data_IF_633928920823
#
_entry.id   IF_633928920823
#
_cell.length_a   1.000
_cell.length_b   1.000
_cell.length_c   1.000
_cell.angle_alpha   90.00
_cell.angle_beta   90.00
_cell.angle_gamma   90.00
#
_symmetry.space_group_name_H-M   'P 1'
#
loop_
_entity.id
_entity.type
_entity.pdbx_description
1 polymer ?
#
# COMPACT_ATOMS: atom_id res chain seq x y z
N UNK A 1 -25.90 -31.83 -36.46
CA UNK A 1 -26.29 -30.49 -36.19
C UNK A 1 -27.15 -31.44 -35.26
N UNK A 2 -27.07 -30.61 -33.84
CA UNK A 2 -27.84 -31.07 -32.49
C UNK A 2 -28.48 -29.53 -32.15
N UNK A 3 -29.95 -29.83 -31.78
CA UNK A 3 -31.21 -28.59 -31.35
C UNK A 3 -30.55 -28.05 -29.81
N UNK A 4 -30.43 -27.32 -29.83
CA UNK A 4 -29.97 -26.48 -28.39
C UNK A 4 -31.08 -26.85 -27.41
N UNK A 5 -30.68 -26.45 -25.96
CA UNK A 5 -31.44 -27.11 -25.10
C UNK A 5 -32.39 -25.61 -24.59
N UNK A 6 -33.50 -25.94 -24.88
CA UNK A 6 -34.50 -24.92 -24.04
C UNK A 6 -34.24 -25.08 -22.70
N UNK A 7 -34.14 -23.27 -22.22
CA UNK A 7 -34.12 -23.66 -20.52
C UNK A 7 -35.86 -23.43 -20.02
N UNK A 8 -36.44 -24.34 -19.51
CA UNK A 8 -37.66 -24.35 -18.80
C UNK A 8 -38.09 -22.93 -18.50
N UNK A 9 -38.41 -22.06 -18.64
CA UNK A 9 -39.50 -21.11 -17.58
C UNK A 9 -39.67 -21.88 -16.57
N UNK A 10 -39.68 -21.97 -15.27
CA UNK A 10 -39.91 -22.50 -14.24
C UNK A 10 -41.66 -21.70 -13.95
N UNK A 11 -42.51 -22.37 -14.25
CA UNK A 11 -44.67 -22.30 -14.07
C UNK A 11 -44.11 -21.71 -12.64
N UNK A 12 -43.60 -20.15 -12.31
CA UNK A 12 -43.65 -19.68 -10.91
C UNK A 12 -45.20 -19.25 -10.19
N UNK A 13 -46.04 -20.33 -9.77
CA UNK A 13 -46.99 -20.24 -9.16
C UNK A 13 -47.44 -19.13 -8.16
N UNK A 14 -46.99 -17.74 -8.86
CA UNK A 14 -47.24 -16.50 -7.61
C UNK A 14 -48.11 -15.75 -8.37
N UNK A 15 -49.35 -16.06 -7.20
CA UNK A 15 -50.30 -15.18 -7.08
C UNK A 15 -50.78 -14.03 -8.42
N UNK A 16 -51.77 -13.75 -9.15
CA UNK A 16 -51.86 -13.20 -10.30
C UNK A 16 -51.77 -11.95 -9.58
N UNK A 17 -52.34 -11.13 -8.38
CA UNK A 17 -52.02 -10.16 -7.44
C UNK A 17 -50.78 -9.72 -7.97
N UNK A 18 -50.13 -10.19 -7.44
CA UNK A 18 -48.58 -9.98 -6.65
C UNK A 18 -47.68 -9.18 -8.30
N UNK A 19 -48.08 -10.32 -9.26
CA UNK A 19 -47.59 -10.08 -10.65
C UNK A 19 -48.03 -8.94 -11.40
N UNK A 20 -49.52 -8.97 -11.08
CA UNK A 20 -49.86 -7.45 -11.69
C UNK A 20 -49.67 -6.14 -10.73
N UNK A 21 -49.65 -6.22 -9.61
CA UNK A 21 -48.90 -4.50 -9.13
C UNK A 21 -47.36 -4.48 -8.39
N UNK A 22 -46.84 -5.88 -7.89
CA UNK A 22 -45.40 -5.49 -7.47
C UNK A 22 -44.39 -6.37 -8.69
N UNK A 23 -44.50 -5.90 -9.96
CA UNK A 23 -43.95 -6.50 -11.01
C UNK A 23 -43.25 -5.52 -11.65
N UNK A 24 -41.45 -5.02 -11.91
CA UNK A 24 -41.43 -4.00 -12.57
C UNK A 24 -41.74 -3.66 -14.13
N UNK A 25 -42.15 -5.04 -14.54
CA UNK A 25 -43.26 -4.98 -16.14
C UNK A 25 -44.19 -4.03 -15.97
N UNK A 26 -45.06 -4.35 -14.71
CA UNK A 26 -46.30 -3.56 -14.66
C UNK A 26 -46.49 -2.20 -13.51
N UNK A 27 -45.57 -1.77 -12.94
CA UNK A 27 -45.03 -0.78 -12.03
C UNK A 27 -44.40 0.45 -12.45
N UNK A 28 -44.68 1.32 -13.33
CA UNK A 28 -43.69 2.73 -13.57
C UNK A 28 -42.50 2.85 -12.56
N UNK A 29 -43.07 3.24 -11.32
CA UNK A 29 -42.76 3.59 -10.36
C UNK A 29 -41.04 2.54 -9.77
N UNK A 30 -41.47 1.39 -9.36
CA UNK A 30 -40.97 0.05 -9.58
C UNK A 30 -39.97 0.22 -10.16
N UNK A 31 -39.89 -0.02 -11.97
CA UNK A 31 -38.91 0.45 -12.94
C UNK A 31 -37.88 1.42 -12.82
N UNK A 32 -38.80 2.79 -12.69
CA UNK A 32 -37.62 3.72 -12.57
C UNK A 32 -36.88 4.14 -11.07
N UNK A 33 -37.21 3.21 -10.08
CA UNK A 33 -36.71 3.57 -9.31
C UNK A 33 -35.43 2.28 -8.71
N UNK A 34 -35.66 0.99 -9.57
CA UNK A 34 -34.58 0.10 -10.17
C UNK A 34 -33.49 0.65 -10.40
N UNK A 35 -34.03 1.18 -11.58
CA UNK A 35 -33.04 1.85 -12.83
C UNK A 35 -32.65 2.66 -12.49
N UNK A 36 -32.86 3.72 -11.13
CA UNK A 36 -32.17 4.59 -10.64
C UNK A 36 -30.85 4.27 -9.59
N UNK A 37 -31.78 3.26 -9.16
CA UNK A 37 -30.71 2.35 -7.93
C UNK A 37 -29.62 1.59 -8.27
N UNK A 38 -29.87 1.18 -9.58
CA UNK A 38 -28.86 0.19 -10.59
C UNK A 38 -27.59 1.16 -11.01
N UNK A 39 -28.54 2.30 -11.66
CA UNK A 39 -26.90 3.93 -12.04
C UNK A 39 -26.39 4.40 -10.29
N UNK A 40 -26.94 4.27 -9.02
CA UNK A 40 -26.14 4.73 -8.49
C UNK A 40 -25.54 3.63 -7.55
N UNK A 41 -25.67 2.80 -8.14
CA UNK A 41 -24.77 1.59 -7.19
C UNK A 41 -23.66 1.64 -8.87
N UNK A 42 -23.53 2.05 -10.08
CA UNK A 42 -22.82 1.87 -11.18
C UNK A 42 -21.82 2.98 -10.90
N UNK A 43 -22.27 4.56 -10.52
CA UNK A 43 -21.42 5.65 -9.95
C UNK A 43 -20.81 5.34 -8.89
N UNK A 44 -21.45 4.49 -7.78
CA UNK A 44 -21.02 4.07 -6.51
C UNK A 44 -19.63 3.23 -6.72
N UNK A 45 -19.38 2.46 -7.79
CA UNK A 45 -18.47 1.60 -8.11
C UNK A 45 -17.56 2.39 -9.23
N UNK A 46 -17.57 2.79 -9.67
CA UNK A 46 -16.84 3.73 -10.47
C UNK A 46 -15.94 5.43 -9.68
N UNK A 47 -16.49 5.36 -8.65
CA UNK A 47 -15.92 6.22 -7.12
C UNK A 47 -14.81 5.09 -6.93
N UNK A 48 -14.86 3.71 -6.53
CA UNK A 48 -14.38 2.76 -5.59
C UNK A 48 -13.06 2.47 -6.82
N UNK A 49 -13.34 2.59 -8.40
CA UNK A 49 -12.71 2.19 -9.52
C UNK A 49 -11.22 2.67 -9.29
N UNK A 50 -9.80 2.17 -9.09
CA UNK A 50 -8.78 2.92 -9.07
C UNK A 50 -8.02 3.58 -10.23
N UNK A 51 -7.84 4.44 -10.63
CA UNK A 51 -7.10 5.11 -12.09
C UNK A 51 -5.93 6.06 -11.26
N UNK A 52 -5.26 5.40 -10.27
CA UNK A 52 -4.40 6.08 -9.29
C UNK A 52 -2.51 5.29 -9.62
N UNK A 53 -2.22 5.57 -10.42
CA UNK A 53 -0.98 5.04 -11.36
C UNK A 53 0.15 5.96 -10.20
N UNK A 54 0.12 6.29 -9.23
CA UNK A 54 0.68 6.98 -7.97
C UNK A 54 0.29 7.00 -6.72
N UNK A 55 0.85 6.59 -5.65
CA UNK A 55 0.26 6.47 -3.97
C UNK A 55 -0.13 8.08 -3.91
N UNK A 56 0.51 9.25 -4.33
CA UNK A 56 -0.12 10.43 -3.76
C UNK A 56 -1.58 11.18 -4.63
N UNK A 57 -1.27 10.65 -5.97
CA UNK A 57 -2.76 10.44 -6.52
C UNK A 57 -3.73 9.74 -6.38
N UNK A 58 -3.73 8.86 -5.69
CA UNK A 58 -4.61 7.90 -4.99
C UNK A 58 -4.93 8.49 -3.64
N UNK A 59 -4.18 8.91 -2.55
CA UNK A 59 -4.71 9.55 -1.62
C UNK A 59 -5.40 10.81 -2.16
N UNK A 60 -5.08 11.64 -2.62
CA UNK A 60 -5.58 12.98 -2.99
C UNK A 60 -7.41 12.37 -3.58
N UNK A 61 -7.34 11.37 -4.88
CA UNK A 61 -8.90 10.90 -4.84
C UNK A 61 -9.27 10.13 -4.06
N UNK A 62 -9.07 10.00 -2.86
CA UNK A 62 -9.42 9.10 -1.91
C UNK A 62 -10.42 10.33 -1.00
N UNK A 63 -9.56 11.10 -0.73
CA UNK A 63 -9.96 12.52 0.23
C UNK A 63 -11.68 13.25 -0.84
N UNK A 64 -11.05 12.92 -2.31
CA UNK A 64 -12.37 14.10 -2.82
C UNK A 64 -13.25 12.99 -3.18
N UNK A 65 -13.08 11.41 -3.23
CA UNK A 65 -14.44 10.61 -3.46
C UNK A 65 -14.77 10.11 -2.88
N UNK A 66 -14.28 10.22 -1.23
CA UNK A 66 -14.82 9.41 0.17
C UNK A 66 -16.21 10.23 0.38
N UNK A 67 -16.49 11.82 -0.37
CA UNK A 67 -17.34 12.30 0.88
C UNK A 67 -18.92 12.35 -0.26
N UNK A 68 -18.37 11.98 -1.65
CA UNK A 68 -19.35 12.05 -2.73
C UNK A 68 -19.59 10.36 -2.94
N UNK A 69 -19.50 9.38 -2.61
CA UNK A 69 -19.19 7.97 -2.53
C UNK A 69 -20.33 7.90 -0.90
N UNK A 70 -20.25 8.48 -0.18
CA UNK A 70 -20.87 8.41 1.16
C UNK A 70 -22.26 9.09 0.48
N UNK A 71 -22.19 10.23 0.18
CA UNK A 71 -23.84 10.67 -0.22
C UNK A 71 -24.54 9.97 -1.10
N UNK A 72 -24.08 9.49 -2.44
CA UNK A 72 -24.56 7.82 -2.91
C UNK A 72 -25.06 6.89 -2.20
N UNK A 73 -24.24 6.63 -1.16
CA UNK A 73 -24.74 5.73 -0.37
C UNK A 73 -25.71 5.88 0.49
N UNK A 74 -26.14 6.97 1.06
CA UNK A 74 -27.35 7.44 1.63
C UNK A 74 -28.40 7.61 0.69
N UNK A 75 -28.01 8.18 -0.79
CA UNK A 75 -29.20 8.27 -1.43
C UNK A 75 -29.79 7.08 -2.02
N UNK A 76 -28.63 5.44 -2.18
CA UNK A 76 -29.19 4.15 -2.40
C UNK A 76 -29.85 3.83 -1.13
N UNK A 77 -29.27 4.33 0.05
CA UNK A 77 -30.56 4.06 1.70
C UNK A 77 -31.76 4.68 1.94
N UNK A 78 -31.81 5.86 1.15
CA UNK A 78 -33.28 6.44 0.94
C UNK A 78 -33.89 5.79 -0.17
N UNK A 79 -33.63 5.27 -1.45
CA UNK A 79 -34.40 5.09 -2.17
C UNK A 79 -35.21 3.37 -1.67
N UNK A 80 -33.81 2.83 -1.43
CA UNK A 80 -34.05 0.87 -0.67
C UNK A 80 -35.33 1.54 0.31
N UNK A 81 -35.51 2.23 1.66
CA UNK A 81 -36.33 2.61 2.69
C UNK A 81 -38.10 3.14 2.10
N UNK A 82 -37.82 4.18 0.99
CA UNK A 82 -38.76 4.26 0.42
C UNK A 82 -39.70 2.58 -0.65
N UNK A 83 -38.53 1.89 -1.19
CA UNK A 83 -39.45 1.05 -1.75
C UNK A 83 -39.96 0.18 -0.18
N UNK A 84 -39.00 -0.43 0.26
CA UNK A 84 -39.56 -1.05 1.81
C UNK A 84 -40.71 -0.25 2.35
N UNK A 85 -41.08 0.82 2.03
CA UNK A 85 -42.01 1.54 2.55
C UNK A 85 -43.24 1.26 2.00
N UNK A 86 -43.02 1.82 0.46
CA UNK A 86 -44.17 1.28 -0.28
C UNK A 86 -44.72 -0.56 -0.54
N UNK A 87 -43.56 -1.25 -0.34
CA UNK A 87 -44.21 -2.85 -0.15
C UNK A 87 -44.98 -3.07 0.92
N UNK A 88 -44.63 -2.20 2.13
CA UNK A 88 -45.26 -2.92 3.40
C UNK A 88 -46.58 -1.96 3.44
N UNK A 89 -46.72 -0.71 2.30
CA UNK A 89 -47.99 -0.20 2.48
C UNK A 89 -49.02 -1.26 1.53
N UNK A 90 -48.49 -1.76 0.04
CA UNK A 90 -48.94 -2.36 -0.38
C UNK A 90 -49.34 -3.45 0.15
N UNK A 91 -48.60 -4.20 0.97
CA UNK A 91 -48.85 -5.48 1.80
C UNK A 91 -49.61 -5.64 2.89
N UNK A 92 -49.54 -4.55 3.30
CA UNK A 92 -50.65 -3.58 4.41
C UNK A 92 -52.02 -3.29 4.33
N UNK A 93 -52.39 -2.74 3.00
CA UNK A 93 -53.51 -2.61 2.12
C UNK A 93 -53.36 -4.09 1.47
N UNK A 94 -53.23 -4.68 1.49
CA UNK A 94 -53.77 -6.53 1.38
C UNK A 94 -54.37 -6.60 2.39
N UNK A 95 -53.68 -6.73 3.03
CA UNK A 95 -53.96 -7.45 4.99
C UNK A 95 -55.41 -6.64 5.42
N UNK A 96 -55.28 -5.28 4.61
CA UNK A 96 -56.71 -4.95 4.84
C UNK A 96 -58.17 -5.11 4.15
N UNK A 97 -57.58 -5.68 2.75
CA UNK A 97 -58.71 -5.63 2.03
C UNK A 97 -59.09 -7.34 1.44
N UNK A 98 -58.01 -8.07 2.19
CA UNK A 98 -58.87 -9.64 2.42
C UNK A 98 -59.83 -9.45 3.69
N UNK A 99 -61.02 -9.99 3.05
CA UNK A 99 -62.49 -10.01 3.52
C UNK A 99 -62.83 -11.04 4.95
N UNK A 100 -62.95 -9.95 6.03
CA UNK A 100 -63.13 -10.80 7.41
C UNK A 100 -64.04 -11.88 7.41
N UNK A 101 -64.29 -12.68 6.50
CA UNK A 101 -65.13 -13.76 6.06
C UNK A 101 -64.33 -15.06 6.44
N UNK A 102 -62.97 -15.27 7.04
CA UNK A 102 -62.44 -16.17 6.64
C UNK A 102 -61.62 -16.59 7.92
N UNK A 103 -61.96 -15.73 8.87
CA UNK A 103 -61.66 -15.57 10.27
C UNK A 103 -62.45 -16.46 11.43
N UNK A 104 -63.34 -17.36 11.06
CA UNK A 104 -63.85 -17.79 11.67
C UNK A 104 -64.29 -19.33 11.65
N UNK A 105 -62.87 -20.44 11.82
CA UNK A 105 -62.54 -21.15 11.46
C UNK A 105 -61.24 -21.91 11.97
N UNK A 106 -60.50 -21.96 13.03
CA UNK A 106 -59.33 -22.42 13.55
C UNK A 106 -58.40 -21.55 14.92
N UNK A 107 -59.90 -21.46 15.57
CA UNK A 107 -59.21 -21.85 17.02
C UNK A 107 -58.46 -23.18 17.80
N UNK A 108 -57.40 -23.33 17.75
CA UNK A 108 -56.63 -23.71 19.04
C UNK A 108 -55.10 -23.87 18.61
N UNK A 109 -54.61 -23.43 20.22
CA UNK A 109 -53.17 -23.48 20.53
C UNK A 109 -52.51 -22.48 20.84
N UNK A 110 -52.33 -21.94 22.03
CA UNK A 110 -51.11 -20.92 22.94
C UNK A 110 -50.77 -19.44 22.21
N UNK A 111 -51.11 -18.05 22.65
CA UNK A 111 -50.10 -18.03 23.95
C UNK A 111 -48.75 -18.01 24.06
N UNK A 112 -48.31 -16.80 24.43
CA UNK A 112 -48.40 -15.72 25.49
C UNK A 112 -48.01 -14.60 25.21
N UNK A 113 -48.21 -13.05 25.61
CA UNK A 113 -47.67 -11.92 25.80
C UNK A 113 -46.90 -11.58 24.61
N UNK A 114 -47.55 -10.15 24.22
CA UNK A 114 -48.07 -9.43 25.25
C UNK A 114 -47.15 -8.00 25.88
N UNK A 115 -46.04 -7.06 24.63
CA UNK A 115 -45.64 -5.98 25.12
C UNK A 115 -45.39 -5.09 23.44
N UNK A 116 -45.91 -3.55 23.48
CA UNK A 116 -45.56 -2.84 22.80
C UNK A 116 -44.43 -1.93 22.93
N UNK A 117 -43.45 -1.91 22.44
CA UNK A 117 -42.82 -0.05 22.15
C UNK A 117 -41.86 0.04 21.65
N UNK A 118 -42.04 1.11 21.32
CA UNK A 118 -41.36 2.15 20.43
C UNK A 118 -40.09 1.85 20.15
N UNK A 119 -39.86 1.93 18.54
CA UNK A 119 -38.22 2.86 18.36
C UNK A 119 -37.47 3.47 18.96
N UNK A 120 -36.01 3.00 18.62
CA UNK A 120 -34.67 3.45 18.62
C UNK A 120 -34.03 2.48 18.56
N UNK A 121 -32.79 2.68 17.83
CA UNK A 121 -31.43 2.71 18.05
C UNK A 121 -30.13 4.12 17.03
N UNK A 122 -29.36 4.31 17.70
CA UNK A 122 -28.37 5.28 17.18
C UNK A 122 -27.16 4.70 18.35
N UNK A 123 -25.73 4.66 18.24
CA UNK A 123 -24.87 3.48 17.77
C UNK A 123 -23.94 3.60 18.74
N UNK A 124 -23.23 2.25 18.45
CA UNK A 124 -21.75 2.03 18.17
C UNK A 124 -20.73 1.18 19.71
N UNK A 125 -20.04 0.95 20.03
CA UNK A 125 -19.53 -0.72 19.79
C UNK A 125 -18.10 -0.83 20.86
N UNK A 126 -18.05 -2.37 21.23
CA UNK A 126 -17.08 -3.01 21.59
C UNK A 126 -16.61 -3.87 20.58
N UNK A 127 -15.11 -4.58 21.01
CA UNK A 127 -15.25 -5.90 19.61
C UNK A 127 -14.88 -7.10 20.70
N UNK A 128 -15.04 -8.38 19.71
CA UNK A 128 -14.80 -9.74 20.23
C UNK A 128 -14.01 -10.47 19.46
N UNK A 129 -12.23 -10.72 19.89
CA UNK A 129 -11.29 -11.18 19.35
C UNK A 129 -11.56 -12.82 19.68
N UNK A 130 -11.18 -13.36 18.35
CA UNK A 130 -11.50 -14.84 18.44
C UNK A 130 -10.17 -15.45 17.72
N UNK A 131 -9.09 -15.96 18.40
CA UNK A 131 -8.11 -16.80 18.19
C UNK A 131 -8.54 -18.38 17.94
N UNK A 132 -8.20 -19.33 17.09
CA UNK A 132 -8.68 -20.28 16.63
C UNK A 132 -6.89 -21.17 16.88
N UNK A 133 -6.83 -22.74 17.89
CA UNK A 133 -6.10 -23.42 17.89
C UNK A 133 -6.19 -24.89 17.35
N UNK A 134 -5.05 -25.43 16.80
CA UNK A 134 -5.27 -26.58 16.47
C UNK A 134 -4.19 -27.30 16.19
N UNK A 135 -3.69 -28.06 17.32
CA UNK A 135 -3.04 -28.98 17.85
C UNK A 135 -3.57 -30.26 16.85
N UNK A 136 -2.65 -31.31 16.57
CA UNK A 136 -2.12 -32.65 16.55
C UNK A 136 -0.76 -33.26 15.79
N UNK A 137 -0.69 -34.79 16.37
CA UNK A 137 0.60 -35.31 16.74
C UNK A 137 0.09 -36.72 16.77
N UNK A 138 1.37 -37.80 16.97
CA UNK A 138 2.33 -38.29 16.81
C UNK A 138 3.54 -39.20 16.23
N UNK A 139 5.08 -38.90 16.24
CA UNK A 139 5.92 -39.98 16.20
C UNK A 139 6.17 -40.92 14.96
N UNK A 140 7.29 -41.39 14.60
CA UNK A 140 8.45 -42.53 14.17
C UNK A 140 9.61 -42.18 14.30
N UNK A 141 10.41 -43.06 14.42
CA UNK A 141 12.32 -42.67 15.22
C UNK A 141 12.75 -44.19 13.96
N UNK A 142 13.84 -43.28 14.11
CA UNK A 142 14.97 -44.79 13.72
C UNK A 142 15.77 -44.88 12.24
N UNK A 143 16.83 -43.99 11.79
CA UNK A 143 18.17 -45.08 11.58
C UNK A 143 19.34 -44.02 11.87
N UNK A 144 20.53 -44.66 12.17
CA UNK A 144 21.80 -44.18 12.47
C UNK A 144 22.64 -44.98 11.24
N UNK A 145 23.34 -44.44 10.81
CA UNK A 145 24.75 -44.85 9.85
C UNK A 145 25.39 -43.45 9.37
N UNK A 146 26.93 -43.20 9.67
CA UNK A 146 27.89 -43.12 9.26
C UNK A 146 27.53 -41.94 8.13
N UNK A 147 28.43 -40.78 8.27
CA UNK A 147 29.62 -39.78 7.68
C UNK A 147 30.79 -39.55 8.97
N UNK A 148 31.36 -40.28 9.00
CA UNK A 148 33.18 -39.70 9.23
C UNK A 148 33.69 -39.66 8.27
N UNK A 149 34.32 -38.22 7.86
CA UNK A 149 35.38 -37.78 6.97
C UNK A 149 35.86 -36.46 7.19
N UNK A 150 36.79 -36.46 7.87
CA UNK A 150 37.96 -35.40 7.79
C UNK A 150 39.17 -35.36 8.17
N UNK A 151 39.43 -35.37 6.91
CA UNK A 151 41.08 -34.93 6.67
C UNK A 151 42.11 -35.17 7.53
N UNK A 152 43.35 -35.95 6.82
CA UNK A 152 44.43 -35.63 6.80
C UNK A 152 45.09 -35.34 5.65
N UNK A 153 46.02 -34.01 6.24
CA UNK A 153 46.84 -33.38 4.71
C UNK A 153 47.85 -34.13 4.39
N UNK A 154 48.35 -34.26 3.14
CA UNK A 154 50.49 -34.05 2.92
C UNK A 154 50.75 -35.91 2.30
N UNK A 155 51.87 -35.77 1.63
CA UNK A 155 52.46 -35.11 0.87
C UNK A 155 52.19 -35.08 -0.71
N UNK A 156 52.43 -34.09 -0.89
CA UNK A 156 53.00 -33.69 -2.68
C UNK A 156 54.57 -33.42 -2.85
N UNK A 157 55.68 -34.14 -3.19
CA UNK A 157 56.15 -33.27 -3.83
C UNK A 157 57.54 -34.38 -5.10
N UNK A 158 57.12 -34.26 -6.04
CA UNK A 158 57.63 -34.71 -6.98
C UNK A 158 57.30 -34.17 -8.28
N UNK A 159 58.37 -33.11 -8.65
CA UNK A 159 58.55 -33.02 -9.94
C UNK A 159 59.20 -33.86 -11.29
N UNK A 160 58.45 -34.18 -12.22
CA UNK A 160 59.35 -34.28 -13.82
C UNK A 160 60.05 -33.15 -13.88
N UNK A 161 60.80 -33.55 -15.63
CA UNK A 161 60.89 -34.89 -15.74
C UNK A 161 63.02 -34.12 -16.46
N UNK A 162 63.47 -35.33 -17.65
CA UNK A 162 64.44 -34.74 -18.61
C UNK A 162 66.29 -35.39 -17.73
N UNK A 163 66.90 -35.56 -18.42
CA UNK A 163 67.34 -36.16 -19.56
C UNK A 163 68.43 -37.25 -20.22
N UNK A 164 68.53 -38.06 -21.38
CA UNK A 164 69.51 -38.59 -21.59
C UNK A 164 70.69 -39.87 -21.02
N UNK A 165 70.63 -40.67 -21.54
CA UNK A 165 71.84 -41.49 -21.54
C UNK A 165 73.19 -41.99 -21.05
N UNK A 166 73.59 -42.64 -21.49
CA UNK A 166 75.26 -43.37 -21.36
C UNK A 166 75.69 -43.97 -20.28
N UNK A 167 75.74 -45.39 -19.38
CA UNK A 167 76.72 -46.33 -20.02
C UNK A 167 78.28 -45.55 -19.51
N UNK A 168 79.09 -46.15 -18.45
CA UNK A 168 80.13 -46.23 -18.10
C UNK A 168 81.23 -46.75 -18.80
N UNK A 169 82.02 -46.36 -19.21
CA UNK A 169 83.56 -46.85 -18.97
C UNK A 169 84.56 -45.92 -18.71
N UNK A 170 85.40 -46.23 -18.20
CA UNK A 170 86.73 -45.56 -17.29
C UNK A 170 87.83 -45.64 -18.43
N UNK A 171 88.45 -44.03 -18.36
CA UNK A 171 89.30 -43.58 -19.44
C UNK A 171 90.67 -43.89 -18.73
N UNK A 172 92.03 -44.11 -19.38
CA UNK A 172 93.16 -44.32 -18.60
C UNK A 172 94.62 -44.56 -19.38
N UNK A 173 94.25 -42.69 -20.22
CA UNK A 173 95.45 -42.40 -20.96
C UNK A 173 96.81 -43.11 -20.76
N UNK A 174 97.32 -43.26 -21.82
CA UNK A 174 98.51 -42.72 -23.20
C UNK A 174 99.60 -41.93 -22.92
N UNK A 175 100.52 -42.39 -23.82
CA UNK A 175 101.75 -42.28 -24.25
C UNK A 175 102.51 -43.45 -23.87
N UNK A 176 104.07 -43.49 -24.72
CA UNK A 176 103.91 -43.54 -25.91
C UNK A 176 105.72 -44.05 -26.43
N UNK A 177 105.94 -44.10 -27.17
CA UNK A 177 107.64 -44.63 -27.48
C UNK A 177 107.76 -46.71 -27.46
N UNK A 178 107.94 -46.71 -28.49
CA UNK A 178 109.30 -47.78 -28.48
C UNK A 178 109.03 -49.37 -27.83
N UNK A 179 109.10 -49.99 -28.38
CA UNK A 179 109.49 -51.48 -28.74
C UNK A 179 110.24 -52.56 -28.05
N UNK A 180 109.92 -53.89 -27.74
CA UNK A 180 110.59 -54.49 -27.08
C UNK A 180 110.16 -55.01 -25.45
N UNK A 181 109.53 -54.13 -24.90
CA UNK A 181 109.06 -54.16 -23.66
C UNK A 181 107.68 -55.25 -23.63
N UNK A 182 107.18 -55.10 -24.91
CA UNK A 182 105.71 -56.47 -25.35
C UNK A 182 106.22 -57.32 -25.59
N UNK A 183 106.92 -58.03 -25.54
CA UNK A 183 107.22 -59.48 -26.20
C UNK A 183 107.47 -60.05 -24.87
N UNK A 184 108.44 -59.44 -23.83
CA UNK A 184 108.61 -60.30 -22.40
C UNK A 184 107.11 -60.46 -21.87
N UNK A 185 106.21 -59.52 -21.63
CA UNK A 185 104.53 -59.03 -21.55
C UNK A 185 103.69 -60.50 -21.71
N UNK A 186 103.99 -60.10 -22.94
CA UNK A 186 103.04 -60.92 -23.74
C UNK A 186 103.80 -62.78 -23.31
N UNK A 187 104.74 -63.27 -23.53
CA UNK A 187 105.74 -64.20 -23.52
C UNK A 187 105.38 -64.99 -21.77
N UNK A 188 105.32 -63.78 -20.48
CA UNK A 188 105.01 -64.07 -19.65
C UNK A 188 103.40 -64.16 -19.72
N UNK A 189 102.26 -63.13 -20.15
CA UNK A 189 101.09 -63.95 -20.32
C UNK A 189 100.37 -64.84 -20.82
N UNK A 190 101.29 -65.48 -22.04
CA UNK A 190 101.69 -67.03 -22.50
C UNK A 190 102.11 -68.20 -21.72
N UNK A 191 103.24 -68.14 -21.06
CA UNK A 191 103.32 -68.86 -19.66
C UNK A 191 102.32 -69.49 -19.30
N UNK A 192 101.47 -68.07 -18.18
CA UNK A 192 100.64 -67.94 -17.46
C UNK A 192 99.06 -68.87 -18.14
N UNK A 193 98.86 -68.26 -19.49
CA UNK A 193 98.25 -68.98 -20.46
C UNK A 193 98.22 -71.01 -20.34
N UNK A 194 99.84 -70.51 -20.70
CA UNK A 194 99.94 -72.40 -20.94
C UNK A 194 99.91 -72.96 -19.70
N UNK A 195 99.87 -72.64 -18.01
CA UNK A 195 100.02 -73.33 -17.30
C UNK A 195 98.38 -73.01 -16.65
N UNK A 196 97.62 -72.37 -17.15
CA UNK A 196 96.25 -72.19 -17.13
C UNK A 196 95.74 -72.91 -17.70
N UNK A 197 96.17 -73.26 -19.12
CA UNK A 197 96.16 -74.49 -20.27
C UNK A 197 96.32 -75.77 -19.66
N UNK A 198 97.42 -76.03 -18.64
CA UNK A 198 98.02 -77.49 -18.09
C UNK A 198 97.03 -77.72 -17.22
N UNK A 199 97.28 -76.30 -15.95
CA UNK A 199 95.83 -77.18 -15.27
C UNK A 199 94.41 -77.15 -15.79
N UNK A 200 94.14 -76.89 -16.73
CA UNK A 200 92.56 -77.06 -17.15
C UNK A 200 92.40 -78.03 -17.97
N UNK A 201 93.39 -78.14 -18.63
CA UNK A 201 93.61 -80.12 -19.08
C UNK A 201 94.27 -81.04 -18.29
N UNK A 202 94.58 -80.82 -17.05
CA UNK A 202 95.10 -81.63 -16.03
C UNK A 202 93.58 -82.04 -15.17
N UNK A 203 92.92 -80.57 -14.72
CA UNK A 203 91.52 -81.25 -14.61
C UNK A 203 90.41 -81.72 -15.22
N UNK A 204 90.46 -81.57 -16.89
CA UNK A 204 89.95 -82.25 -17.59
C UNK A 204 90.30 -83.89 -18.15
N UNK A 205 91.76 -84.17 -17.32
CA UNK A 205 92.01 -85.72 -17.21
C UNK A 205 91.79 -86.08 -16.06
N UNK A 206 91.74 -85.69 -14.79
CA UNK A 206 91.61 -85.78 -13.48
C UNK A 206 89.53 -85.89 -13.55
N UNK A 207 89.15 -85.00 -14.87
CA UNK A 207 87.39 -85.52 -14.74
C UNK A 207 87.09 -86.56 -15.90
N UNK A 208 87.98 -87.08 -16.57
CA UNK A 208 87.92 -87.66 -17.54
C UNK A 208 88.63 -89.16 -16.77
N UNK A 209 89.11 -89.47 -15.83
CA UNK A 209 89.83 -90.26 -14.70
C UNK A 209 88.04 -91.14 -14.09
N UNK A 210 87.47 -89.55 -13.36
CA UNK A 210 86.32 -89.71 -12.70
C UNK A 210 85.39 -90.22 -13.76
N UNK A 211 85.03 -89.86 -15.05
CA UNK A 211 84.26 -90.22 -16.14
C UNK A 211 84.73 -91.61 -16.38
N UNK A 212 85.97 -92.56 -16.78
CA UNK A 212 86.33 -93.35 -16.99
C UNK A 212 85.99 -94.70 -15.30
N UNK A 213 86.73 -93.66 -14.24
CA UNK A 213 85.32 -94.78 -13.02
C UNK A 213 84.10 -94.38 -13.14
N UNK A 214 83.57 -94.01 -13.45
CA UNK A 214 82.00 -93.47 -13.57
C UNK A 214 81.28 -94.67 -14.46
N UNK A 215 82.23 -94.78 -15.73
CA UNK A 215 82.51 -95.45 -16.51
C UNK A 215 82.45 -97.39 -16.46
N UNK A 216 83.52 -97.37 -15.59
CA UNK A 216 83.50 -98.98 -15.00
C UNK A 216 82.71 -99.06 -13.76
N UNK A 217 82.45 -98.13 -13.45
CA UNK A 217 81.18 -98.13 -12.45
C UNK A 217 79.75 -99.03 -13.14
N UNK A 218 79.26 -98.52 -14.52
CA UNK A 218 78.75 -98.09 -15.01
C UNK A 218 78.62 -100.16 -15.30
N UNK A 219 79.76 -100.45 -16.32
CA UNK A 219 79.98 -101.50 -16.74
C UNK A 219 80.36 -102.63 -16.05
N UNK A 220 80.46 -101.86 -14.72
CA UNK A 220 80.83 -103.31 -13.32
C UNK A 220 79.01 -102.91 -12.80
N UNK A 221 78.27 -102.65 -13.14
CA UNK A 221 77.08 -102.57 -13.30
C UNK A 221 76.30 -103.87 -14.37
N UNK A 222 76.80 -104.82 -14.86
CA UNK A 222 76.22 -105.79 -15.64
C UNK A 222 76.28 -107.18 -15.16
N UNK A 223 75.40 -108.00 -14.65
CA UNK A 223 75.74 -109.19 -13.60
C UNK A 223 75.51 -109.28 -12.74
N UNK A 224 75.19 -109.70 -11.38
CA UNK A 224 74.09 -110.40 -11.16
C UNK A 224 72.71 -109.99 -10.09
N UNK A 225 71.83 -109.83 -11.00
CA UNK A 225 70.07 -110.33 -10.58
C UNK A 225 69.80 -111.15 -11.67
N UNK A 226 69.55 -112.43 -10.67
CA UNK A 226 68.90 -113.46 -10.98
C UNK A 226 67.48 -114.29 -11.79
N UNK A 227 66.90 -114.30 -12.46
CA UNK A 227 65.89 -114.59 -13.15
C UNK A 227 65.07 -114.98 -11.08
N UNK A 228 64.17 -113.79 -10.94
CA UNK A 228 63.32 -114.00 -10.08
C UNK A 228 62.17 -112.63 -10.64
N UNK A 229 60.87 -113.58 -11.13
CA UNK A 229 59.69 -112.69 -11.54
C UNK A 229 58.83 -111.56 -10.22
N UNK A 230 59.38 -110.26 -10.73
CA UNK A 230 59.08 -109.13 -9.86
C UNK A 230 58.68 -108.09 -10.85
N UNK A 231 58.03 -108.28 -12.09
CA UNK A 231 57.38 -107.28 -12.70
C UNK A 231 56.57 -106.19 -11.86
N UNK A 232 55.99 -107.09 -10.86
CA UNK A 232 55.63 -105.67 -9.82
C UNK A 232 56.28 -104.39 -8.88
N UNK A 233 58.04 -104.35 -9.23
CA UNK A 233 58.34 -103.92 -8.58
C UNK A 233 58.66 -102.73 -9.49
N UNK A 234 59.08 -103.20 -10.89
CA UNK A 234 59.22 -101.97 -11.97
C UNK A 234 57.88 -101.59 -12.57
N UNK A 235 56.28 -102.39 -12.29
CA UNK A 235 55.63 -101.75 -12.32
C UNK A 235 55.18 -100.37 -11.34
N UNK A 236 55.43 -100.70 -9.74
CA UNK A 236 55.59 -99.86 -9.07
C UNK A 236 56.51 -98.66 -9.20
N UNK A 237 57.44 -98.28 -9.62
CA UNK A 237 58.44 -97.33 -10.17
C UNK A 237 57.64 -96.54 -11.41
N UNK A 238 57.12 -97.42 -12.80
CA UNK A 238 56.78 -96.61 -13.60
C UNK A 238 55.17 -96.13 -13.01
N UNK A 239 54.02 -96.66 -12.00
CA UNK A 239 53.35 -96.38 -11.23
C UNK A 239 53.65 -95.01 -10.88
N UNK A 240 54.55 -94.57 -9.92
CA UNK A 240 55.10 -94.27 -9.16
C UNK A 240 55.53 -92.45 -10.09
N UNK A 241 56.17 -92.51 -10.80
CA UNK A 241 56.75 -91.77 -11.84
C UNK A 241 55.69 -91.35 -12.62
N UNK A 242 54.39 -92.21 -13.39
CA UNK A 242 53.00 -92.06 -13.59
C UNK A 242 52.65 -90.69 -13.18
N UNK A 243 52.26 -91.10 -11.81
CA UNK A 243 51.60 -90.31 -10.55
C UNK A 243 52.17 -88.97 -10.50
N UNK A 244 53.58 -89.20 -10.41
CA UNK A 244 54.03 -87.86 -10.16
C UNK A 244 53.98 -86.48 -11.78
N UNK A 245 54.00 -87.36 -12.44
CA UNK A 245 54.07 -86.97 -13.95
C UNK A 245 52.13 -86.20 -14.04
N UNK A 246 51.31 -86.78 -13.71
CA UNK A 246 50.13 -86.42 -13.47
C UNK A 246 49.55 -85.51 -12.32
N UNK A 247 50.53 -84.97 -11.45
CA UNK A 247 50.63 -84.06 -9.95
C UNK A 247 51.12 -82.86 -10.72
N UNK A 248 52.32 -83.53 -11.48
CA UNK A 248 53.22 -81.85 -12.40
C UNK A 248 51.95 -81.59 -13.38
N UNK A 249 51.76 -82.25 -13.76
CA UNK A 249 50.85 -81.89 -14.96
C UNK A 249 49.19 -81.03 -14.39
N UNK A 250 48.82 -81.56 -13.31
CA UNK A 250 47.36 -81.21 -12.76
C UNK A 250 47.80 -79.70 -12.23
N UNK A 251 49.03 -79.22 -11.44
CA UNK A 251 49.80 -78.29 -11.18
C UNK A 251 50.19 -77.39 -12.36
N UNK A 252 50.43 -77.83 -13.58
CA UNK A 252 50.75 -76.87 -14.49
C UNK A 252 49.20 -76.80 -15.03
N UNK A 253 48.27 -77.57 -14.96
CA UNK A 253 46.80 -76.65 -15.24
C UNK A 253 46.23 -76.07 -14.05
N UNK A 254 46.63 -76.33 -12.91
CA UNK A 254 45.70 -74.86 -12.35
C UNK A 254 46.75 -73.60 -12.34
N UNK A 255 47.95 -73.68 -12.59
CA UNK A 255 48.45 -72.55 -12.63
C UNK A 255 48.45 -72.02 -14.50
N UNK A 256 47.83 -72.96 -14.91
CA UNK A 256 47.33 -72.18 -16.94
C UNK A 256 46.04 -71.88 -16.17
N UNK A 257 44.92 -72.53 -15.22
CA UNK A 257 43.99 -71.66 -15.07
C UNK A 257 43.96 -70.41 -14.11
N UNK A 258 44.92 -70.29 -13.41
CA UNK A 258 45.32 -69.18 -12.69
C UNK A 258 46.43 -68.04 -13.58
N UNK A 259 46.67 -68.19 -14.74
CA UNK A 259 47.38 -67.41 -15.33
C UNK A 259 46.22 -66.86 -16.50
N UNK A 260 45.14 -67.33 -16.75
CA UNK A 260 44.07 -67.23 -17.14
C UNK A 260 43.55 -66.29 -16.56
N UNK A 261 43.02 -66.24 -15.26
CA UNK A 261 42.19 -65.42 -14.27
C UNK A 261 42.90 -64.12 -13.76
N UNK A 262 44.50 -64.54 -14.19
CA UNK A 262 45.02 -62.89 -13.44
C UNK A 262 45.05 -62.03 -14.44
N UNK A 263 44.97 -63.00 -16.26
CA UNK A 263 44.94 -62.13 -17.15
C UNK A 263 43.22 -61.48 -17.79
N UNK A 264 42.91 -62.10 -16.94
CA UNK A 264 41.01 -61.28 -17.11
C UNK A 264 41.26 -60.70 -15.84
N UNK A 265 41.65 -60.43 -14.63
CA UNK A 265 41.75 -59.34 -13.78
C UNK A 265 42.50 -57.91 -14.31
N UNK A 266 43.85 -58.80 -15.17
CA UNK A 266 44.36 -57.38 -15.89
C UNK A 266 43.49 -56.95 -16.73
N UNK A 267 42.81 -57.14 -17.49
CA UNK A 267 42.11 -57.13 -18.83
C UNK A 267 41.00 -56.26 -17.79
N UNK A 268 40.17 -56.34 -17.08
CA UNK A 268 39.68 -56.03 -16.25
C UNK A 268 40.18 -53.96 -15.25
N UNK A 269 40.44 -54.66 -15.07
CA UNK A 269 41.91 -53.43 -14.38
C UNK A 269 42.35 -52.47 -15.48
N UNK A 270 42.82 -53.13 -16.25
CA UNK A 270 42.85 -51.91 -17.53
C UNK A 270 41.79 -50.90 -17.96
N UNK A 271 40.66 -51.84 -17.96
CA UNK A 271 39.32 -50.78 -18.06
C UNK A 271 39.31 -49.89 -17.34
N UNK A 272 38.76 -50.39 -16.33
CA UNK A 272 38.97 -49.58 -14.65
C UNK A 272 39.60 -48.28 -14.87
N UNK A 273 40.69 -48.81 -15.02
CA UNK A 273 41.80 -47.81 -15.27
C UNK A 273 41.55 -46.76 -16.33
N UNK A 274 40.97 -46.93 -16.96
CA UNK A 274 40.33 -45.92 -18.44
C UNK A 274 39.00 -45.28 -18.12
N UNK A 275 38.41 -45.77 -17.11
CA UNK A 275 36.80 -45.34 -16.81
C UNK A 275 37.22 -44.28 -15.79
N UNK A 276 38.06 -44.66 -14.76
CA UNK A 276 38.57 -43.56 -13.66
C UNK A 276 39.08 -42.29 -14.49
N UNK A 277 39.97 -42.68 -15.44
CA UNK A 277 40.86 -41.52 -16.07
C UNK A 277 39.95 -41.09 -16.72
N UNK A 278 38.83 -41.21 -17.50
CA UNK A 278 37.55 -40.50 -17.72
C UNK A 278 36.38 -39.68 -16.72
N UNK A 279 36.07 -40.42 -15.97
CA UNK A 279 35.54 -39.72 -14.93
C UNK A 279 36.47 -38.65 -13.93
N UNK A 280 37.76 -38.77 -14.21
CA UNK A 280 38.64 -37.61 -13.51
C UNK A 280 38.94 -36.44 -14.19
N UNK A 281 38.84 -36.74 -15.56
CA UNK A 281 38.29 -35.50 -16.60
C UNK A 281 37.12 -34.66 -16.86
N UNK A 282 35.97 -35.44 -16.50
CA UNK A 282 34.75 -35.58 -16.29
C UNK A 282 34.23 -34.41 -15.25
N UNK A 283 35.18 -34.56 -13.61
CA UNK A 283 34.67 -34.67 -12.64
C UNK A 283 35.93 -32.75 -12.98
N UNK A 284 37.13 -32.50 -13.17
CA UNK A 284 37.67 -31.21 -14.15
C UNK A 284 37.13 -30.23 -14.46
N UNK A 285 36.08 -30.71 -15.19
CA UNK A 285 35.22 -30.15 -16.57
C UNK A 285 34.29 -29.45 -15.57
N UNK A 286 32.93 -30.20 -14.55
CA UNK A 286 32.50 -30.16 -13.42
C UNK A 286 32.90 -28.70 -12.34
N UNK A 287 34.04 -29.02 -12.12
CA UNK A 287 34.89 -28.03 -11.09
C UNK A 287 35.34 -27.01 -11.29
N UNK A 288 35.20 -26.51 -13.24
CA UNK A 288 35.63 -25.51 -13.73
C UNK A 288 34.16 -24.66 -14.32
N UNK A 289 33.17 -25.25 -14.04
CA UNK A 289 31.84 -25.06 -14.39
C UNK A 289 30.92 -24.50 -12.86
N UNK A 290 31.36 -25.11 -11.66
CA UNK A 290 31.11 -25.07 -10.85
C UNK A 290 31.90 -23.40 -10.36
N UNK A 291 33.27 -23.35 -10.98
CA UNK A 291 33.90 -21.89 -10.34
C UNK A 291 33.43 -21.30 -11.23
N UNK A 292 33.06 -21.01 -12.22
CA UNK A 292 32.41 -19.87 -13.26
C UNK A 292 30.88 -19.69 -12.65
N UNK A 293 30.36 -20.70 -12.53
CA UNK A 293 28.49 -20.08 -11.91
C UNK A 293 29.06 -19.72 -10.38
N UNK A 294 29.98 -19.95 -9.78
CA UNK A 294 30.15 -19.35 -8.55
C UNK A 294 30.35 -17.81 -8.97
N UNK A 295 31.20 -17.68 -9.40
CA UNK A 295 31.96 -16.12 -10.06
C UNK A 295 30.96 -15.17 -10.72
N UNK A 296 30.05 -15.77 -11.41
CA UNK A 296 28.37 -14.91 -12.03
C UNK A 296 27.32 -15.09 -11.09
N UNK A 297 27.45 -15.81 -9.68
CA UNK A 297 26.71 -15.61 -8.66
C UNK A 297 27.38 -14.11 -8.21
N UNK A 298 28.68 -14.46 -7.50
CA UNK A 298 29.20 -13.16 -6.99
C UNK A 298 29.07 -12.06 -7.65
N UNK A 299 29.19 -11.86 -8.74
CA UNK A 299 28.88 -10.49 -9.80
C UNK A 299 27.29 -10.23 -9.73
N UNK A 300 27.02 -11.43 -9.97
CA UNK A 300 25.33 -11.02 -9.58
C UNK A 300 25.09 -9.90 -8.58
N UNK A 301 25.48 -10.80 -7.12
CA UNK A 301 25.66 -10.23 -5.83
C UNK A 301 25.61 -9.23 -5.99
N UNK A 302 27.27 -8.80 -6.41
CA UNK A 302 27.87 -7.12 -6.49
C UNK A 302 27.13 -6.01 -7.30
N UNK A 303 25.96 -6.86 -8.42
CA UNK A 303 25.64 -5.63 -9.17
C UNK A 303 24.12 -4.91 -8.07
N UNK A 304 23.78 -6.20 -7.09
CA UNK A 304 22.11 -5.98 -6.19
C UNK A 304 22.87 -5.15 -5.70
N UNK A 305 23.76 -5.26 -4.40
CA UNK A 305 24.44 -4.43 -3.47
C UNK A 305 24.68 -3.28 -3.95
N UNK A 306 25.14 -3.17 -4.83
CA UNK A 306 25.05 -1.65 -5.37
C UNK A 306 23.95 -0.89 -6.02
N UNK A 307 22.79 -1.66 -6.62
CA UNK A 307 21.80 -1.28 -6.93
C UNK A 307 21.15 -0.69 -5.57
N UNK A 308 21.06 -1.79 -4.29
CA UNK A 308 20.88 -1.41 -2.85
C UNK A 308 20.92 -0.23 -2.47
N UNK A 309 22.04 0.08 -2.84
CA UNK A 309 22.87 1.30 -2.19
C UNK A 309 22.88 2.32 -2.53
N UNK A 310 22.12 2.64 -4.05
CA UNK A 310 22.30 3.49 -4.72
C UNK A 310 20.44 4.03 -4.11
N UNK A 311 19.51 2.93 -4.00
CA UNK A 311 18.32 3.20 -3.93
C UNK A 311 18.17 3.73 -2.29
N UNK A 312 19.07 3.14 -1.77
CA UNK A 312 19.28 3.80 -0.22
C UNK A 312 19.52 5.07 0.18
N UNK A 313 20.54 5.32 -0.71
CA UNK A 313 20.77 6.95 -1.14
C UNK A 313 19.80 7.78 -1.80
N UNK A 314 18.99 7.10 -2.73
CA UNK A 314 17.79 7.96 -3.13
C UNK A 314 16.66 8.07 -2.19
N UNK A 315 16.66 6.70 -1.69
CA UNK A 315 15.65 7.01 -0.22
C UNK A 315 15.99 7.99 0.98
N UNK A 316 17.31 7.92 0.99
CA UNK A 316 17.98 9.21 2.25
C UNK A 316 17.93 10.58 1.76
N UNK A 317 18.05 11.10 0.47
CA UNK A 317 18.03 12.30 -0.21
C UNK A 317 16.34 12.63 -0.35
N UNK A 318 15.45 12.06 -0.68
CA UNK A 318 14.11 12.22 -0.43
C UNK A 318 13.54 11.85 0.99
N UNK A 319 14.09 11.31 2.01
CA UNK A 319 13.94 11.83 3.52
C UNK A 319 14.19 12.57 3.84
N UNK A 320 15.32 13.57 3.28
CA UNK A 320 15.80 14.76 3.33
C UNK A 320 14.89 16.05 3.10
N UNK A 321 14.64 15.70 1.78
CA UNK A 321 13.77 16.82 1.13
C UNK A 321 12.10 16.61 1.31
N UNK A 322 11.39 15.65 2.04
CA UNK A 322 10.15 15.28 3.15
C UNK A 322 10.55 16.37 4.37
N UNK A 323 11.61 16.16 5.20
CA UNK A 323 11.61 16.63 6.39
C UNK A 323 11.44 17.77 6.09
N UNK A 324 12.56 18.61 5.13
CA UNK A 324 12.83 19.98 5.09
C UNK A 324 11.30 20.91 4.08
N UNK A 325 10.59 19.72 3.41
CA UNK A 325 9.40 20.70 3.15
C UNK A 325 8.28 20.66 4.11
N UNK A 326 8.25 19.17 5.12
CA UNK A 326 7.72 18.93 6.52
C UNK A 326 8.08 20.33 7.45
N UNK A 327 8.98 20.99 7.25
CA UNK A 327 9.66 21.66 8.22
C UNK A 327 8.98 23.43 7.90
N UNK A 328 9.48 23.50 6.88
CA UNK A 328 8.92 24.67 5.92
C UNK A 328 7.41 25.01 5.87
N UNK A 329 6.47 23.94 6.30
CA UNK A 329 5.13 23.84 6.31
C UNK A 329 4.46 24.19 7.52
N UNK A 330 5.35 23.95 8.67
CA UNK A 330 5.25 23.91 10.17
C UNK A 330 5.51 25.51 10.26
N UNK A 331 6.47 26.08 9.83
CA UNK A 331 6.89 27.36 10.07
C UNK A 331 5.35 28.55 9.10
N UNK A 332 5.36 27.69 8.12
CA UNK A 332 4.40 28.95 6.98
C UNK A 332 3.00 28.90 8.11
N UNK A 333 2.65 27.77 8.91
CA UNK A 333 1.55 27.24 9.54
C UNK A 333 1.68 28.43 10.60
N UNK A 334 3.08 28.53 11.48
CA UNK A 334 3.12 29.12 12.51
C UNK A 334 2.74 30.87 12.32
N UNK A 335 3.02 31.44 10.86
CA UNK A 335 3.13 32.49 10.08
C UNK A 335 1.81 32.78 9.94
N UNK A 336 1.04 32.22 9.68
CA UNK A 336 -0.26 31.81 8.98
C UNK A 336 -1.14 32.12 10.46
N UNK A 337 -0.66 31.52 11.36
CA UNK A 337 -1.58 31.67 13.24
C UNK A 337 -1.25 32.38 14.00
N UNK A 338 0.04 33.18 13.72
CA UNK A 338 0.09 34.17 13.98
C UNK A 338 -0.51 35.82 12.84
N UNK A 339 -0.72 35.51 11.77
CA UNK A 339 -1.70 36.26 11.07
C UNK A 339 -2.88 36.85 11.37
N UNK A 340 -3.52 35.33 11.61
CA UNK A 340 -4.85 35.35 11.92
C UNK A 340 -4.86 36.02 13.26
N UNK A 341 -4.22 35.43 13.97
CA UNK A 341 -4.49 36.38 15.46
C UNK A 341 -4.25 37.68 15.33
N UNK A 342 -3.76 38.06 14.66
CA UNK A 342 -3.49 39.76 14.51
C UNK A 342 -4.91 40.18 13.62
N UNK A 343 -5.14 39.05 12.61
CA UNK A 343 -6.90 39.92 12.09
C UNK A 343 -7.65 39.74 13.14
N UNK A 344 -8.09 38.64 14.01
CA UNK A 344 -9.39 38.90 14.81
C UNK A 344 -8.74 39.69 15.47
N UNK A 345 -7.58 40.12 16.47
CA UNK A 345 -7.51 41.51 16.76
C UNK A 345 -8.28 42.98 16.15
N UNK A 346 -8.10 42.86 15.11
CA UNK A 346 -8.41 44.01 13.85
C UNK A 346 -9.88 43.94 14.13
N UNK A 347 -10.46 42.75 13.72
CA UNK A 347 -11.83 42.42 14.23
C UNK A 347 -13.08 42.43 14.82
N UNK A 348 -12.37 42.43 16.33
CA UNK A 348 -12.68 42.70 17.23
C UNK A 348 -12.80 44.49 17.76
N UNK A 349 -11.85 45.15 17.23
CA UNK A 349 -11.47 46.57 17.23
C UNK A 349 -12.56 47.23 16.54
N UNK A 350 -12.82 47.11 15.42
CA UNK A 350 -13.97 47.20 14.48
C UNK A 350 -14.93 46.96 15.12
N UNK A 351 -15.15 45.64 15.65
CA UNK A 351 -16.96 45.85 16.13
C UNK A 351 -16.96 46.24 17.65
N UNK A 352 -15.97 46.54 18.52
CA UNK A 352 -16.27 47.34 19.29
C UNK A 352 -16.35 49.16 19.28
N UNK A 353 -15.54 49.00 18.23
CA UNK A 353 -15.52 50.64 17.28
C UNK A 353 -17.21 50.99 16.96
N UNK A 354 -17.84 50.13 16.03
CA UNK A 354 -19.35 49.69 15.46
C UNK A 354 -20.41 49.31 16.75
N UNK A 355 -19.73 49.08 17.76
CA UNK A 355 -20.84 48.95 18.65
C UNK A 355 -21.22 50.21 19.43
N UNK A 356 -20.02 50.93 19.46
CA UNK A 356 -19.65 52.54 20.26
C UNK A 356 -20.92 53.56 19.51
N UNK A 357 -20.25 53.55 18.01
CA UNK A 357 -21.13 54.55 17.16
C UNK A 357 -22.87 53.73 16.71
N UNK A 358 -22.98 52.70 17.04
CA UNK A 358 -24.72 52.48 17.37
C UNK A 358 -25.37 52.60 18.38
N UNK A 359 -24.13 53.19 19.63
CA UNK A 359 -24.90 53.61 21.12
C UNK A 359 -24.79 54.66 21.03
N UNK A 360 -23.63 55.48 20.18
CA UNK A 360 -24.64 56.87 19.96
C UNK A 360 -25.32 57.43 18.96
N UNK A 361 -25.62 56.60 17.83
CA UNK A 361 -26.84 56.68 17.01
C UNK A 361 -27.67 56.88 17.79
N UNK A 362 -28.45 55.81 18.52
CA UNK A 362 -29.58 55.59 19.40
C UNK A 362 -29.55 56.96 20.33
N UNK A 363 -28.53 57.21 21.08
CA UNK A 363 -28.12 58.64 21.73
C UNK A 363 -28.58 59.90 20.96
N UNK A 364 -28.58 60.22 19.51
CA UNK A 364 -28.48 61.73 18.90
C UNK A 364 -30.39 61.08 18.31
N UNK A 365 -30.26 59.75 18.20
CA UNK A 365 -31.46 59.34 17.73
C UNK A 365 -32.78 59.84 18.84
N UNK A 366 -32.98 59.65 20.05
CA UNK A 366 -33.30 60.09 21.24
C UNK A 366 -33.77 61.68 21.14
N UNK A 367 -32.32 62.44 21.03
CA UNK A 367 -32.00 63.94 21.45
C UNK A 367 -33.33 64.15 19.61
N UNK A 368 -33.20 63.85 18.44
CA UNK A 368 -33.51 63.94 17.59
C UNK A 368 -35.44 64.09 17.92
N UNK A 369 -35.70 63.01 18.60
CA UNK A 369 -37.44 62.69 18.96
C UNK A 369 -37.50 63.71 19.86
N UNK A 370 -36.90 64.67 20.58
CA UNK A 370 -36.54 65.31 22.13
C UNK A 370 -37.01 66.57 21.49
N UNK A 371 -36.44 67.04 20.40
CA UNK A 371 -36.23 68.16 19.82
C UNK A 371 -37.51 68.29 18.59
N UNK A 372 -37.67 67.40 17.80
CA UNK A 372 -39.15 67.52 17.03
C UNK A 372 -40.39 67.60 18.16
N UNK A 373 -40.52 67.29 19.04
CA UNK A 373 -41.63 67.66 19.81
C UNK A 373 -41.21 69.09 20.43
N UNK A 374 -40.46 69.26 21.17
CA UNK A 374 -40.26 70.91 21.00
C UNK A 374 -40.42 72.02 20.16
N UNK A 375 -40.42 71.44 18.96
CA UNK A 375 -40.48 72.17 17.56
C UNK A 375 -41.89 72.46 17.35
N UNK A 376 -42.75 71.07 17.47
CA UNK A 376 -43.92 71.02 17.36
C UNK A 376 -44.93 71.79 18.44
N UNK A 377 -44.13 71.80 19.79
CA UNK A 377 -45.05 72.89 20.80
C UNK A 377 -44.54 74.10 20.35
N UNK A 378 -43.19 74.77 20.24
CA UNK A 378 -43.11 75.86 19.32
C UNK A 378 -43.95 76.13 18.48
N UNK A 379 -44.00 75.80 17.89
CA UNK A 379 -44.74 75.78 16.50
C UNK A 379 -46.25 76.02 16.77
N UNK A 380 -46.96 74.97 17.61
CA UNK A 380 -48.30 75.33 18.28
C UNK A 380 -48.57 76.87 18.77
N UNK A 381 -47.53 77.07 19.68
CA UNK A 381 -47.36 78.81 20.44
C UNK A 381 -47.09 79.65 19.24
N UNK A 382 -46.68 79.53 18.62
CA UNK A 382 -46.59 80.44 17.38
C UNK A 382 -47.98 80.96 16.35
N UNK A 383 -48.48 78.84 16.28
CA UNK A 383 -50.12 79.66 15.78
C UNK A 383 -51.13 80.56 16.54
N UNK A 384 -50.96 79.87 17.93
CA UNK A 384 -51.71 80.56 19.12
C UNK A 384 -51.78 81.88 19.05
N UNK A 385 -50.34 82.60 18.83
CA UNK A 385 -49.79 83.67 19.11
C UNK A 385 -50.12 84.24 18.06
N UNK A 386 -50.24 84.04 16.81
CA UNK A 386 -50.26 84.83 15.45
C UNK A 386 -52.65 84.47 15.37
N UNK A 387 -52.99 83.49 15.48
CA UNK A 387 -54.38 83.87 16.15
C UNK A 387 -54.80 84.66 17.13
N UNK A 388 -54.02 84.75 18.26
CA UNK A 388 -54.32 85.98 19.31
C UNK A 388 -53.99 87.20 18.46
N UNK A 389 -52.48 87.59 17.28
CA UNK A 389 -52.74 88.32 16.84
C UNK A 389 -53.88 89.01 15.64
N UNK A 390 -54.18 88.18 14.95
CA UNK A 390 -55.12 88.51 14.20
C UNK A 390 -56.71 88.73 14.79
N UNK A 391 -57.02 88.29 16.05
CA UNK A 391 -58.00 88.83 16.83
C UNK A 391 -58.22 90.14 17.17
N UNK A 392 -56.95 90.42 17.90
CA UNK A 392 -56.43 91.90 18.61
C UNK A 392 -56.65 92.74 17.42
N UNK A 393 -56.32 92.41 15.88
CA UNK A 393 -56.27 92.95 14.90
C UNK A 393 -57.69 93.55 14.30
N UNK A 394 -58.62 92.38 14.28
CA UNK A 394 -59.97 92.81 14.08
C UNK A 394 -60.84 93.47 14.94
N UNK A 395 -60.37 93.38 16.36
CA UNK A 395 -60.89 93.87 17.75
C UNK A 395 -60.71 95.53 17.45
N UNK A 396 -59.40 95.75 17.13
CA UNK A 396 -59.18 96.95 16.86
C UNK A 396 -59.58 97.84 15.62
N UNK A 397 -60.03 97.00 14.22
CA UNK A 397 -60.44 97.47 13.39
C UNK A 397 -61.85 97.71 14.04
N UNK A 398 -62.78 96.97 14.81
CA UNK A 398 -64.14 97.03 14.88
C UNK A 398 -64.36 98.43 15.56
N UNK A 399 -63.46 98.51 16.87
CA UNK A 399 -62.94 99.89 17.25
C UNK A 399 -62.92 101.31 16.84
N UNK A 400 -62.17 101.01 15.65
CA UNK A 400 -61.90 102.17 14.92
C UNK A 400 -63.35 102.77 13.93
N UNK A 401 -63.83 101.86 13.45
CA UNK A 401 -65.43 101.77 13.16
C UNK A 401 -66.30 102.12 13.66
N UNK A 402 -65.95 101.72 15.24
CA UNK A 402 -67.58 101.96 16.18
C UNK A 402 -66.76 103.82 16.31
N UNK A 403 -65.70 104.48 16.69
CA UNK A 403 -65.16 105.73 16.98
C UNK A 403 -65.53 106.52 16.04
N UNK A 404 -65.09 106.14 14.54
CA UNK A 404 -66.27 106.81 13.15
C UNK A 404 -67.41 107.12 13.27
N UNK A 405 -67.93 106.36 13.61
CA UNK A 405 -69.50 106.43 13.61
C UNK A 405 -69.65 107.10 14.95
N UNK A 406 -69.22 107.30 16.24
CA UNK A 406 -69.43 108.11 17.17
C UNK A 406 -69.11 109.43 16.67
N UNK A 407 -67.76 109.56 16.26
CA UNK A 407 -67.32 111.27 15.57
C UNK A 407 -68.32 112.12 14.32
N UNK A 408 -68.78 110.80 13.89
CA UNK A 408 -70.16 111.38 12.68
C UNK A 408 -71.21 111.76 13.91
N UNK A 409 -71.67 110.98 14.72
CA UNK A 409 -72.70 110.96 15.00
C UNK A 409 -72.52 112.75 16.17
N UNK A 410 -71.38 113.24 16.56
CA UNK A 410 -71.14 113.98 17.21
C UNK A 410 -71.09 115.17 16.60
N UNK A 411 -70.68 115.08 15.39
CA UNK A 411 -70.99 116.10 14.37
C UNK A 411 -72.45 116.57 13.49
N UNK A 412 -73.30 115.70 13.59
CA UNK A 412 -74.70 116.00 13.34
C UNK A 412 -75.05 116.29 14.67
N UNK A 413 -74.91 116.16 15.82
CA UNK A 413 -75.57 116.73 17.13
C UNK A 413 -74.61 118.15 17.41
N UNK A 414 -73.73 118.03 16.94
CA UNK A 414 -73.00 120.30 17.33
C UNK A 414 -73.69 120.67 15.71
N UNK A 415 -73.61 120.24 15.09
CA UNK A 415 -74.58 121.21 13.81
C UNK A 415 -76.00 121.40 14.40
N UNK A 416 -76.53 120.24 14.51
CA UNK A 416 -77.96 120.51 15.27
C UNK A 416 -77.98 121.17 16.47
N UNK A 417 -77.21 121.80 17.31
CA UNK A 417 -77.13 122.52 18.41
C UNK A 417 -76.27 123.97 18.18
N UNK A 418 -75.93 124.18 16.97
CA UNK A 418 -75.80 125.26 16.19
C UNK A 418 -76.98 125.87 15.59
N UNK A 419 -77.79 124.93 15.10
CA UNK A 419 -78.85 125.01 14.49
C UNK A 419 -79.83 125.75 15.60
N UNK A 420 -80.48 124.77 16.52
CA UNK A 420 -81.14 125.14 17.54
C UNK A 420 -80.34 126.85 18.54
N UNK A 421 -79.24 126.74 18.59
CA UNK A 421 -78.81 128.43 19.08
C UNK A 421 -79.07 129.45 17.91
N UNK A 422 -79.25 129.47 16.84
CA UNK A 422 -79.57 130.19 15.90
C UNK A 422 -81.52 130.44 15.69
N UNK A 423 -82.04 129.52 15.70
CA UNK A 423 -83.80 129.46 16.11
C UNK A 423 -83.65 129.86 17.84
N UNK A 424 -83.14 129.78 18.73
CA UNK A 424 -83.17 130.55 20.31
C UNK A 424 -82.90 131.67 19.58
N UNK A 425 -81.44 132.20 19.42
CA UNK A 425 -81.11 133.62 18.78
C UNK A 425 -82.51 134.32 18.67
N UNK A 426 -83.36 133.92 16.98
CA UNK A 426 -83.93 134.36 16.67
C UNK A 426 -85.42 134.57 17.28
N UNK A 427 -85.73 133.47 18.39
CA UNK A 427 -86.71 133.66 19.08
C UNK A 427 -86.63 134.42 20.24
N UNK A 428 -85.44 134.55 20.80
CA UNK A 428 -84.83 135.75 21.48
C UNK A 428 -85.19 137.29 20.88
N UNK A 429 -84.50 137.33 19.93
CA UNK A 429 -84.57 138.92 19.35
C UNK A 429 -86.20 139.02 19.12
N UNK A 430 -87.28 137.86 18.86
CA UNK A 430 -88.72 138.03 18.53
C UNK A 430 -89.71 138.66 19.84
N UNK A 431 -89.10 138.12 20.75
CA UNK A 431 -89.29 138.05 22.07
C UNK A 431 -89.32 139.79 22.69
N UNK A 432 -88.09 140.20 22.55
CA UNK A 432 -87.39 141.72 22.48
C UNK A 432 -88.11 142.50 21.87
N UNK A 433 -88.53 142.31 20.40
CA UNK A 433 -89.37 143.22 19.96
C UNK A 433 -90.93 143.15 20.50
N UNK A 434 -91.50 141.70 20.96
CA UNK A 434 -92.41 141.61 21.38
C UNK A 434 -92.70 142.62 22.85
N UNK A 435 -91.50 142.36 23.11
CA UNK A 435 -91.74 143.44 24.53
C UNK A 435 -91.32 144.89 24.59
N UNK A 436 -91.03 145.28 23.59
CA UNK A 436 -90.78 146.77 22.93
C UNK A 436 -92.21 147.18 22.52
N UNK A 437 -92.91 146.30 21.57
CA UNK A 437 -94.38 146.76 21.93
C UNK A 437 -94.73 146.70 22.91
N UNK A 438 -95.18 145.34 23.64
CA UNK A 438 -96.21 145.44 25.00
C UNK A 438 -95.73 146.64 25.82
N UNK A 439 -93.94 146.83 26.01
CA UNK A 439 -93.79 148.30 26.93
C UNK A 439 -94.35 149.35 26.16
N UNK A 440 -94.17 149.94 24.96
CA UNK A 440 -95.06 150.97 24.29
C UNK A 440 -96.42 150.66 24.58
N UNK A 441 -97.01 149.67 24.61
CA UNK A 441 -98.39 149.55 24.71
C UNK A 441 -98.99 149.75 26.36
N UNK A 442 -98.30 149.33 27.16
CA UNK A 442 -97.89 149.72 28.62
C UNK A 442 -98.36 151.27 29.23
N UNK A 443 -97.47 151.97 28.61
CA UNK A 443 -96.65 153.22 28.46
C UNK A 443 -98.03 154.18 27.90
N UNK A 444 -99.39 153.49 27.23
CA UNK A 444 -100.22 154.11 26.60
C UNK A 444 -101.51 154.33 27.62
N UNK A 445 -101.04 153.41 29.13
CA UNK A 445 -102.09 153.14 29.86
C UNK A 445 -101.81 153.49 31.22
N UNK A 446 -100.71 154.65 31.32
CA UNK A 446 -100.42 155.01 32.85
C UNK A 446 -100.52 156.60 33.31
N UNK A 447 -101.77 156.69 32.92
CA UNK A 447 -102.64 158.18 33.41
C UNK A 447 -104.05 157.20 34.12
#
# INVERSE_FOLDING_TARGET
MKPPLERNPTKKRHSWWWDSHISPKNSKWLAENLEEMDKQVKEMLQLIEEDGDSFAKKAQMYYQRRPMLVTHVENFYRMYRALAERYDNVTGELRKNIPTRLQTTGSLTSSECGSELQRSPSPSPEPLQRSWTREQSPRAAGFDFFLSNKNNDSPASRKEPEDLASQSESDAKSEDGEDDGIAYTLHQRVLELEDELNMTNQKLRDANEKLEVLEEKSLRCHCDYKENGNVAGQRKKVSDIEGELMETREKMQSSQEEIRTLQKNLKSSAILSKEHSNLLEQNKKLEAEIIKLKEEVDAARRLFEEELSERDGEISKLKEDLAAASEKLLQEKSIDGTRISELQKSVEDIRSKLERVSEEKLLVEKQVKELEKANAEAEKYSQELTEDAERLSEEKFRHEAEILTMEQSIEVLKLRIESLAQEKSLMTSWFSDLEQIVGRGRSIFAE
#
